data_IF_515108558939
#
_entry.id   IF_515108558939
#
_cell.length_a   1.000
_cell.length_b   1.000
_cell.length_c   1.000
_cell.angle_alpha   90.00
_cell.angle_beta   90.00
_cell.angle_gamma   90.00
#
_symmetry.space_group_name_H-M   'P 1'
#
loop_
_entity.id
_entity.type
_entity.pdbx_description
1 polymer ?
#
# COMPACT_ATOMS: atom_id res chain seq x y z
N UNK A 1 -9.04 -29.71 17.22
CA UNK A 1 -9.85 -29.39 16.40
C UNK A 1 -9.63 -28.74 15.29
N UNK A 2 -8.88 -29.07 13.96
CA UNK A 2 -8.00 -29.32 12.49
C UNK A 2 -9.15 -27.95 12.40
N UNK A 3 -9.11 -26.74 12.24
CA UNK A 3 -9.75 -25.75 10.97
C UNK A 3 -8.97 -26.51 9.97
N UNK A 4 -10.73 -26.11 9.24
CA UNK A 4 -10.29 -26.94 7.23
C UNK A 4 -9.61 -25.53 6.85
N UNK A 5 -8.20 -25.39 6.29
CA UNK A 5 -8.15 -24.53 5.36
C UNK A 5 -8.77 -24.61 3.95
N UNK A 6 -9.59 -23.81 3.77
CA UNK A 6 -10.01 -24.36 2.26
C UNK A 6 -9.81 -23.53 1.01
N UNK A 7 -8.48 -22.34 1.62
CA UNK A 7 -8.30 -21.69 0.63
C UNK A 7 -7.23 -21.17 1.24
N UNK A 8 -6.19 -21.03 0.33
CA UNK A 8 -4.68 -19.82 0.57
C UNK A 8 -4.25 -19.09 -0.69
N UNK A 9 -3.97 -17.51 -0.05
CA UNK A 9 -3.91 -16.92 -1.43
C UNK A 9 -2.42 -15.85 -0.98
N UNK A 10 -1.94 -15.65 -1.19
CA UNK A 10 -0.77 -14.60 -1.18
C UNK A 10 -0.91 -13.07 -1.52
N UNK A 11 -0.57 -12.68 -1.23
CA UNK A 11 -0.79 -10.77 -0.68
C UNK A 11 -0.11 -9.73 -0.24
N UNK A 12 1.19 -8.97 -1.09
CA UNK A 12 2.66 -8.29 -0.47
C UNK A 12 2.99 -9.23 0.39
N UNK A 13 3.28 -10.50 0.02
CA UNK A 13 4.32 -11.21 0.45
C UNK A 13 3.81 -11.85 2.03
N UNK A 14 2.40 -11.46 2.14
CA UNK A 14 1.36 -11.80 3.38
C UNK A 14 1.03 -13.01 2.75
N UNK A 15 0.06 -13.65 3.55
CA UNK A 15 -0.68 -15.31 3.42
C UNK A 15 -1.99 -15.08 4.10
N UNK A 16 -3.02 -15.66 3.12
CA UNK A 16 -4.45 -14.91 3.99
C UNK A 16 -4.91 -16.03 3.34
N UNK A 17 -5.32 -17.03 4.86
CA UNK A 17 -6.67 -18.20 4.48
C UNK A 17 -7.73 -17.49 4.97
N UNK A 18 -8.66 -18.78 3.96
CA UNK A 18 -10.09 -18.73 4.34
C UNK A 18 -10.27 -19.84 5.86
N UNK A 19 -10.49 -19.71 6.24
CA UNK A 19 -11.13 -20.38 7.75
C UNK A 19 -12.94 -20.28 7.79
N UNK A 20 -13.32 -21.28 8.80
CA UNK A 20 -14.61 -21.43 9.63
C UNK A 20 -14.59 -19.36 10.00
N UNK A 21 -15.47 -18.88 9.45
CA UNK A 21 -16.38 -17.53 9.84
C UNK A 21 -15.21 -16.70 9.49
N UNK A 22 -15.04 -16.89 8.43
CA UNK A 22 -13.74 -15.92 8.15
C UNK A 22 -12.22 -15.78 7.23
N UNK A 23 -11.37 -14.89 7.34
CA UNK A 23 -10.21 -14.53 6.42
C UNK A 23 -9.51 -14.49 8.12
N UNK A 24 -8.37 -15.53 7.89
CA UNK A 24 -6.79 -15.43 8.98
C UNK A 24 -5.51 -14.74 7.95
N UNK A 25 -4.67 -14.04 8.51
CA UNK A 25 -3.89 -13.70 8.27
C UNK A 25 -2.51 -14.39 8.91
N UNK A 26 -1.42 -14.86 8.03
CA UNK A 26 -0.38 -16.21 8.83
C UNK A 26 0.48 -14.38 9.68
N UNK A 27 1.04 -13.21 8.94
CA UNK A 27 1.83 -12.21 9.42
C UNK A 27 1.02 -11.48 10.78
N UNK A 28 0.09 -12.10 11.13
CA UNK A 28 -1.03 -11.31 11.99
C UNK A 28 -0.47 -11.18 13.56
N UNK A 29 -0.09 -10.66 14.22
CA UNK A 29 0.79 -11.06 15.79
C UNK A 29 -0.36 -11.31 16.37
N UNK A 30 -1.68 -11.47 16.25
CA UNK A 30 -2.41 -11.89 17.04
C UNK A 30 -3.14 -13.44 16.23
N UNK A 31 -2.46 -14.49 15.95
CA UNK A 31 -2.90 -15.77 14.88
C UNK A 31 -4.21 -15.95 14.74
N UNK A 32 -4.60 -15.77 16.03
CA UNK A 32 -6.03 -16.38 15.95
C UNK A 32 -7.09 -15.44 15.68
N UNK A 33 -6.56 -13.75 15.55
CA UNK A 33 -7.59 -12.75 14.85
C UNK A 33 -8.11 -13.35 13.77
N UNK A 34 -9.65 -13.11 13.14
CA UNK A 34 -10.31 -13.00 12.39
C UNK A 34 -11.11 -11.99 11.64
N UNK A 35 -10.79 -11.91 10.46
CA UNK A 35 -11.39 -10.67 9.33
C UNK A 35 -12.69 -11.21 8.67
N UNK A 36 -13.79 -10.75 8.92
CA UNK A 36 -15.20 -11.24 8.43
C UNK A 36 -15.01 -10.82 6.89
N UNK A 37 -13.81 -9.83 6.12
CA UNK A 37 -14.02 -10.23 4.46
C UNK A 37 -12.70 -9.91 4.08
N UNK A 38 -12.20 -10.35 3.01
CA UNK A 38 -10.92 -10.76 2.28
C UNK A 38 -10.43 -9.47 2.24
N UNK A 39 -11.30 -8.29 2.09
CA UNK A 39 -10.72 -6.95 1.60
C UNK A 39 -9.84 -6.44 2.81
N UNK A 40 -10.42 -6.82 4.71
CA UNK A 40 -10.10 -6.31 5.80
C UNK A 40 -8.55 -6.77 6.10
N UNK A 41 -8.38 -7.92 5.40
CA UNK A 41 -7.32 -9.24 5.44
C UNK A 41 -6.19 -8.57 4.23
N UNK A 42 -6.66 -7.88 3.78
CA UNK A 42 -5.60 -7.33 2.64
C UNK A 42 -5.26 -6.05 2.93
N UNK A 43 -5.95 -5.14 3.03
CA UNK A 43 -5.89 -3.55 3.48
C UNK A 43 -4.98 -3.74 5.16
N UNK A 44 -5.06 -4.81 5.55
CA UNK A 44 -4.09 -5.43 7.44
C UNK A 44 -2.86 -5.00 6.02
N UNK A 45 -2.33 -6.22 5.40
CA UNK A 45 -1.19 -6.53 4.54
C UNK A 45 -0.97 -5.68 3.98
N UNK A 46 -1.38 -4.13 3.35
CA UNK A 46 -1.59 -3.17 2.76
C UNK A 46 -0.84 -2.26 4.07
N UNK A 47 -1.21 -1.34 4.53
CA UNK A 47 -0.92 -1.45 5.68
C UNK A 47 0.51 -1.83 6.10
N UNK A 48 0.66 -3.03 6.68
CA UNK A 48 1.86 -3.82 7.34
C UNK A 48 3.07 -3.64 6.67
N UNK A 49 2.69 -3.25 5.00
CA UNK A 49 3.63 -3.65 3.75
C UNK A 49 4.42 -2.03 4.29
N UNK A 50 3.49 -1.12 4.42
CA UNK A 50 4.09 0.49 4.51
C UNK A 50 4.87 0.40 5.50
N UNK A 51 4.11 0.39 6.47
CA UNK A 51 4.72 0.35 7.70
C UNK A 51 6.20 -0.39 8.06
N UNK A 52 6.62 -1.38 7.00
CA UNK A 52 7.68 -2.02 7.77
C UNK A 52 8.66 -1.63 6.02
N UNK A 53 8.64 -0.48 5.63
CA UNK A 53 9.39 0.26 4.51
C UNK A 53 10.37 1.07 5.80
N UNK A 54 11.70 0.96 5.21
CA UNK A 54 12.50 1.83 5.62
C UNK A 54 12.41 2.89 4.84
N UNK A 55 11.86 3.27 3.74
CA UNK A 55 11.61 4.89 2.95
C UNK A 55 10.18 5.55 3.42
N UNK A 56 9.76 6.80 3.22
CA UNK A 56 8.78 7.22 3.01
C UNK A 56 7.61 5.94 2.12
N UNK A 57 6.67 5.95 2.91
CA UNK A 57 5.44 5.09 1.99
C UNK A 57 4.47 5.48 2.59
N UNK A 58 3.16 5.42 1.71
CA UNK A 58 2.01 5.60 2.27
C UNK A 58 0.52 4.89 0.86
N UNK A 59 -0.64 4.71 1.70
CA UNK A 59 -1.70 4.23 0.99
C UNK A 59 -2.29 5.54 0.19
N UNK A 60 -2.58 6.16 -0.71
CA UNK A 60 -3.28 7.01 -1.27
C UNK A 60 -5.05 6.51 -2.13
N UNK A 61 -5.29 7.05 -1.56
CA UNK A 61 -7.25 6.67 -1.99
C UNK A 61 -7.63 7.87 -3.14
N UNK A 62 -8.51 7.19 -4.04
CA UNK A 62 -9.22 7.96 -5.14
C UNK A 62 -9.45 9.64 -5.29
N UNK A 63 -9.97 10.07 -4.21
CA UNK A 63 -9.68 10.89 -4.02
C UNK A 63 -8.67 11.94 -3.23
N UNK A 64 -7.72 11.81 -3.49
CA UNK A 64 -5.97 12.17 -3.41
C UNK A 64 -5.92 12.52 -1.53
N UNK A 65 -6.81 11.43 -0.78
CA UNK A 65 -6.38 11.44 0.18
C UNK A 65 -5.48 10.74 0.82
N UNK A 66 -4.55 10.74 1.75
CA UNK A 66 -3.72 9.61 2.29
C UNK A 66 -4.19 8.83 3.24
N UNK A 67 -4.80 7.76 3.17
CA UNK A 67 -5.43 6.73 4.20
C UNK A 67 -4.20 6.72 5.46
N UNK A 68 -3.26 6.04 4.83
CA UNK A 68 -2.00 5.49 5.79
C UNK A 68 -0.79 6.30 5.56
N UNK A 69 0.20 6.24 5.99
CA UNK A 69 1.69 6.47 5.69
C UNK A 69 2.41 6.48 6.94
N UNK A 70 3.88 5.91 6.53
CA UNK A 70 4.29 4.95 7.61
C UNK A 70 5.12 6.36 8.35
N UNK A 71 6.19 6.00 9.43
CA UNK A 71 6.86 6.98 10.69
C UNK A 71 7.98 7.49 9.33
N UNK A 72 8.81 7.18 8.44
CA UNK A 72 9.73 8.01 7.54
C UNK A 72 8.93 9.18 6.30
N UNK A 73 7.44 8.96 6.55
CA UNK A 73 6.73 9.95 5.67
C UNK A 73 6.22 10.84 6.37
N UNK A 74 6.18 10.68 7.50
CA UNK A 74 5.54 11.27 8.62
C UNK A 74 7.13 12.63 9.07
N UNK A 75 7.86 11.49 9.39
CA UNK A 75 9.39 12.40 9.67
C UNK A 75 9.52 13.33 8.45
N UNK A 76 9.41 13.31 6.97
CA UNK A 76 9.76 13.62 6.52
C UNK A 76 8.73 14.75 5.96
N UNK A 77 7.20 14.71 6.75
CA UNK A 77 6.09 15.66 6.70
C UNK A 77 5.58 15.09 5.32
N UNK A 78 4.41 15.28 5.05
CA UNK A 78 3.10 14.87 4.50
C UNK A 78 3.17 15.30 3.37
N UNK A 79 3.13 16.93 2.66
CA UNK A 79 3.29 17.47 2.14
C UNK A 79 4.83 17.45 1.44
N UNK A 80 5.92 17.02 1.87
CA UNK A 80 7.19 17.20 1.27
C UNK A 80 6.71 15.59 0.67
N UNK A 81 6.46 14.78 1.08
CA UNK A 81 6.68 13.39 0.58
C UNK A 81 5.29 13.39 -0.67
N UNK A 82 4.53 13.77 -0.44
CA UNK A 82 3.16 13.55 -1.65
C UNK A 82 3.13 15.52 -1.70
N UNK A 83 2.69 15.96 -2.13
CA UNK A 83 2.71 17.20 -2.78
C UNK A 83 1.12 16.97 -2.83
N UNK A 84 0.36 18.37 -2.62
CA UNK A 84 -1.03 18.17 -2.74
C UNK A 84 -1.57 17.80 -4.26
N UNK A 85 -0.59 18.61 -5.58
CA UNK A 85 -0.97 18.91 -6.57
C UNK A 85 -0.59 17.83 -7.50
N UNK A 86 0.73 16.72 -7.19
CA UNK A 86 0.50 15.50 -7.85
C UNK A 86 -0.45 14.15 -7.40
N UNK A 87 -0.99 14.44 -6.05
CA UNK A 87 -1.90 13.04 -6.17
C UNK A 87 -2.87 12.76 -6.48
N UNK A 88 -3.67 13.36 -7.57
CA UNK A 88 -4.66 12.92 -8.56
C UNK A 88 -3.54 12.42 -9.43
N UNK A 89 -2.36 13.19 -10.20
CA UNK A 89 -1.90 12.49 -11.16
C UNK A 89 -0.99 11.13 -10.95
N UNK A 90 -0.41 10.40 -9.03
CA UNK A 90 -0.14 9.56 -8.68
C UNK A 90 -1.18 8.69 -8.83
N UNK A 91 -2.46 8.94 -8.51
CA UNK A 91 -3.64 8.16 -8.26
C UNK A 91 -3.45 7.31 -9.87
N UNK A 92 -3.84 8.57 -10.85
CA UNK A 92 -3.99 8.16 -12.12
C UNK A 92 -3.15 7.16 -12.44
N UNK A 93 -1.41 7.30 -12.24
CA UNK A 93 -0.67 6.31 -12.80
C UNK A 93 -1.15 4.56 -12.06
N UNK A 94 -1.93 4.97 -11.23
CA UNK A 94 -2.10 3.68 -10.69
C UNK A 94 -3.63 3.00 -11.28
N UNK A 95 -3.97 4.05 -11.91
CA UNK A 95 -5.04 3.30 -12.62
C UNK A 95 -4.86 2.34 -14.07
N UNK A 96 -3.13 3.02 -14.66
CA UNK A 96 -3.08 2.14 -15.75
C UNK A 96 -2.29 1.01 -15.67
N UNK A 97 -1.87 0.54 -14.45
CA UNK A 97 -1.05 -0.35 -13.79
C UNK A 97 -1.77 -1.83 -13.80
N UNK A 98 -1.08 -2.92 -14.22
CA UNK A 98 -1.91 -3.97 -14.15
C UNK A 98 -1.98 -4.61 -12.08
N UNK A 99 -2.62 -5.77 -12.21
CA UNK A 99 -2.13 -6.08 -10.51
C UNK A 99 -0.69 -6.40 -10.02
N UNK A 100 0.00 -5.53 -9.23
CA UNK A 100 1.31 -6.16 -8.69
C UNK A 100 2.25 -5.30 -9.76
N UNK A 101 1.80 -4.38 -10.67
CA UNK A 101 2.46 -3.51 -11.68
C UNK A 101 3.48 -2.65 -10.63
N UNK A 102 4.62 -2.30 -10.75
CA UNK A 102 5.06 -1.13 -10.50
C UNK A 102 5.01 0.01 -11.50
N UNK A 103 3.90 1.51 -11.17
CA UNK A 103 4.71 2.50 -11.75
C UNK A 103 5.81 3.74 -11.42
N UNK A 104 6.27 4.48 -11.91
CA UNK A 104 7.10 5.28 -11.74
C UNK A 104 6.57 7.11 -12.03
N UNK A 105 6.84 7.78 -10.57
CA UNK A 105 6.16 9.32 -11.02
C UNK A 105 7.16 9.91 -10.86
N UNK A 106 8.03 10.88 -11.67
CA UNK A 106 9.05 11.90 -11.02
C UNK A 106 8.60 13.25 -11.04
N UNK A 107 9.02 13.60 -8.99
CA UNK A 107 8.35 15.01 -8.68
C UNK A 107 9.65 16.01 -9.26
N UNK A 108 9.31 16.74 -10.21
CA UNK A 108 10.36 17.70 -10.53
C UNK A 108 10.99 18.47 -9.28
N UNK A 109 12.42 18.87 -9.39
CA UNK A 109 12.92 19.69 -8.45
C UNK A 109 12.61 21.08 -7.81
N UNK A 110 11.78 21.50 -6.86
CA UNK A 110 11.56 22.63 -6.23
C UNK A 110 13.05 23.83 -5.91
N UNK A 111 12.45 24.52 -5.64
CA UNK A 111 12.95 26.00 -5.26
C UNK A 111 13.18 25.70 -3.40
N UNK A 112 14.46 24.90 -3.29
CA UNK A 112 15.21 24.37 -1.86
C UNK A 112 14.62 23.15 -1.75
N UNK A 113 14.57 22.35 -2.76
CA UNK A 113 13.97 20.65 -2.46
C UNK A 113 14.49 19.83 -3.77
N UNK A 114 15.32 18.90 -3.33
CA UNK A 114 15.55 18.31 -4.44
C UNK A 114 14.30 17.30 -5.11
N UNK A 115 14.16 16.86 -6.39
CA UNK A 115 13.48 16.36 -6.99
C UNK A 115 13.90 14.70 -6.91
N UNK A 116 12.52 13.81 -6.85
CA UNK A 116 12.66 12.48 -6.48
C UNK A 116 11.54 11.90 -7.26
N UNK A 117 11.99 10.31 -7.25
CA UNK A 117 11.22 9.32 -7.87
C UNK A 117 9.90 8.65 -7.01
N UNK A 118 8.68 8.79 -6.90
CA UNK A 118 7.74 7.52 -5.94
C UNK A 118 7.48 6.29 -7.29
N UNK A 119 7.82 5.11 -6.23
CA UNK A 119 7.14 3.90 -6.88
C UNK A 119 6.19 4.17 -6.73
N UNK A 120 4.94 3.47 -7.10
CA UNK A 120 3.29 3.37 -7.19
C UNK A 120 3.32 2.06 -7.97
N UNK A 121 2.19 1.63 -6.32
CA UNK A 121 1.58 0.09 -6.87
C UNK A 121 0.06 0.62 -7.02
N UNK A 122 -0.27 0.03 -8.24
CA UNK A 122 -1.74 -0.38 -8.19
C UNK A 122 -2.88 -1.40 -7.83
N UNK A 123 -3.17 -0.61 -6.57
CA UNK A 123 -4.19 -2.81 -5.60
C UNK A 123 -4.96 -2.32 -5.82
N UNK A 124 -6.44 -3.76 -6.44
CA UNK A 124 -7.44 -3.67 -6.00
C UNK A 124 -7.41 -4.18 -4.26
N UNK A 125 -7.91 -3.37 -3.25
CA UNK A 125 -8.50 -4.29 -1.98
C UNK A 125 -9.71 -4.70 -2.13
N UNK A 126 -10.82 -3.71 -2.41
CA UNK A 126 -11.98 -4.08 -2.48
C UNK A 126 -13.30 -3.42 -3.88
N UNK A 127 -13.17 -4.31 -4.49
CA UNK A 127 -14.08 -3.38 -5.62
C UNK A 127 -15.13 -2.47 -5.62
N UNK A 128 -15.46 -2.70 -4.47
CA UNK A 128 -16.37 -1.53 -3.99
C UNK A 128 -16.53 -0.38 -3.65
N UNK A 129 -15.50 -0.34 -2.46
CA UNK A 129 -14.49 0.75 -2.02
C UNK A 129 -13.09 1.86 -2.86
N UNK A 130 -13.29 0.88 -4.33
CA UNK A 130 -12.37 1.44 -5.34
C UNK A 130 -10.72 0.51 -5.31
N UNK A 131 -9.92 1.47 -6.33
CA UNK A 131 -8.31 0.79 -6.33
C UNK A 131 -8.00 1.73 -5.08
N UNK A 132 -6.69 1.56 -4.54
CA UNK A 132 -5.58 2.88 -3.82
C UNK A 132 -4.66 2.41 -4.45
N UNK A 133 -3.45 3.01 -4.63
CA UNK A 133 -1.81 3.61 -4.96
C UNK A 133 -1.18 3.11 -3.72
N UNK A 134 -0.62 2.01 -3.72
CA UNK A 134 1.06 2.04 -2.91
C UNK A 134 1.76 2.88 -2.90
N UNK A 135 2.33 3.21 -2.26
CA UNK A 135 3.13 4.73 -2.83
C UNK A 135 4.99 4.95 -1.89
N UNK A 136 6.04 4.35 -2.44
CA UNK A 136 7.27 4.58 -1.64
C UNK A 136 7.62 5.62 -2.53
N UNK A 137 8.82 6.47 -1.50
CA UNK A 137 9.81 6.96 -2.22
C UNK A 137 10.79 5.48 -2.91
N UNK A 138 11.40 5.84 -4.23
CA UNK A 138 12.04 5.09 -4.54
C UNK A 138 13.48 6.07 -4.40
N UNK A 139 14.44 4.46 -3.26
CA UNK A 139 15.64 4.67 -3.38
C UNK A 139 16.34 5.20 -4.80
N UNK A 140 16.93 5.62 -4.44
CA UNK A 140 18.06 6.02 -5.54
C UNK A 140 19.24 5.15 -5.85
N UNK A 141 19.21 3.44 -6.15
CA UNK A 141 20.20 3.04 -6.67
C UNK A 141 21.07 3.48 -7.70
N UNK A 142 21.86 4.11 -7.07
CA UNK A 142 23.11 4.33 -8.12
C UNK A 142 23.63 2.95 -8.13
N UNK A 143 23.53 2.73 -9.35
CA UNK A 143 24.17 1.35 -10.01
C UNK A 143 25.16 2.45 -10.81
#
# INVERSE_FOLDING_TARGET
MSQSIDVACGFLGGTIFSVEGGYRVLQHPRPERRFDRIADARWFLAINWCDRCDTPAGILTHDGRLSFQNQAALALGETIFLPLEHRRAIFDCSLTLNHWEAGHYPISQRLNQPGYSLEIFGIEIDPRYGRVALIRLKNGSSA
#
